data_IF_984053639617
#
_entry.id   IF_984053639617
#
_cell.length_a   1.000
_cell.length_b   1.000
_cell.length_c   1.000
_cell.angle_alpha   90.00
_cell.angle_beta   90.00
_cell.angle_gamma   90.00
#
_symmetry.space_group_name_H-M   'P 1'
#
loop_
_entity.id
_entity.type
_entity.pdbx_description
1 polymer ?
#
# COMPACT_ATOMS: atom_id res chain seq x y z
N UNK A 1 32.61 39.28 41.78
CA UNK A 1 31.86 38.08 41.59
C UNK A 1 31.17 38.44 40.39
N UNK A 2 31.55 38.16 39.49
CA UNK A 2 31.17 37.94 37.44
C UNK A 2 30.38 36.73 37.16
N UNK A 3 29.37 36.92 36.84
CA UNK A 3 28.79 36.08 36.16
C UNK A 3 28.92 36.24 34.74
N UNK A 4 29.48 34.72 34.31
CA UNK A 4 29.72 34.55 32.85
C UNK A 4 28.44 34.40 32.19
N UNK A 5 28.26 34.74 30.98
CA UNK A 5 26.91 34.61 30.28
C UNK A 5 27.06 33.08 29.92
N UNK A 6 25.57 32.85 30.21
CA UNK A 6 25.00 31.17 29.67
C UNK A 6 25.19 30.99 27.96
N UNK A 7 25.82 30.80 27.57
CA UNK A 7 25.76 30.31 25.95
C UNK A 7 24.62 29.02 25.48
N UNK A 8 23.72 30.10 25.23
CA UNK A 8 22.41 28.91 24.70
C UNK A 8 23.05 28.21 23.33
N UNK A 9 23.03 27.15 23.82
CA UNK A 9 22.72 26.09 22.28
C UNK A 9 21.46 26.32 21.84
N UNK A 10 22.20 26.69 20.19
CA UNK A 10 20.86 26.86 19.46
C UNK A 10 20.99 25.00 19.11
N UNK A 11 19.62 24.64 19.03
CA UNK A 11 19.46 23.04 18.22
C UNK A 11 19.67 23.48 17.13
N UNK A 12 20.68 22.22 16.78
CA UNK A 12 21.36 21.90 15.23
C UNK A 12 20.08 21.15 15.01
N UNK A 13 19.21 21.76 13.57
CA UNK A 13 18.52 20.35 13.01
C UNK A 13 19.10 19.83 12.45
N UNK A 14 18.38 18.64 13.23
CA UNK A 14 18.81 17.05 12.43
C UNK A 14 18.60 17.59 11.14
N UNK A 15 19.85 17.23 10.17
CA UNK A 15 19.99 16.88 9.02
C UNK A 15 18.62 15.88 8.14
N UNK A 16 17.62 16.13 7.66
CA UNK A 16 16.50 15.40 7.11
C UNK A 16 17.47 14.03 6.38
N UNK A 17 17.57 13.40 6.33
CA UNK A 17 18.00 12.20 5.08
C UNK A 17 17.54 12.53 3.78
N UNK A 18 18.67 12.53 2.51
CA UNK A 18 18.17 12.98 1.05
C UNK A 18 16.84 12.00 0.61
N UNK A 19 17.33 10.64 0.87
CA UNK A 19 16.14 9.89 0.67
C UNK A 19 14.88 9.93 1.32
N UNK A 20 14.83 10.18 2.11
CA UNK A 20 13.25 10.48 2.78
C UNK A 20 13.06 11.73 2.33
N UNK A 21 13.73 13.34 2.10
CA UNK A 21 12.90 13.90 1.66
C UNK A 21 12.77 14.00 0.26
N UNK A 22 13.57 12.82 -0.66
CA UNK A 22 13.14 12.69 -1.98
C UNK A 22 11.79 12.14 -2.01
N UNK A 23 11.74 10.68 -1.23
CA UNK A 23 10.30 10.74 -1.43
C UNK A 23 9.44 11.01 -0.59
N UNK A 24 9.39 11.38 0.21
CA UNK A 24 8.24 12.87 0.44
C UNK A 24 7.99 13.94 -0.23
N UNK A 25 9.08 14.52 -1.42
CA UNK A 25 8.20 15.68 -2.47
C UNK A 25 7.85 14.66 -3.37
N UNK A 26 8.03 13.44 -3.91
CA UNK A 26 7.27 12.39 -4.88
C UNK A 26 6.04 12.08 -3.98
N UNK A 27 5.49 11.94 -2.85
CA UNK A 27 4.57 11.18 -2.09
C UNK A 27 3.82 12.70 -2.37
N UNK A 28 3.87 13.71 -2.32
CA UNK A 28 3.19 15.43 -2.07
C UNK A 28 2.96 15.70 -3.72
N UNK A 29 3.54 14.73 -4.86
CA UNK A 29 3.84 15.79 -6.38
C UNK A 29 1.73 15.33 -7.02
N UNK A 30 1.52 16.87 -7.18
CA UNK A 30 0.06 16.67 -7.14
C UNK A 30 -0.36 16.44 -8.96
N UNK A 31 0.30 16.03 -9.94
CA UNK A 31 -0.47 15.44 -11.01
C UNK A 31 -0.76 14.34 -11.25
N UNK A 32 -1.37 13.63 -12.06
CA UNK A 32 -1.86 12.41 -12.58
C UNK A 32 -0.55 11.81 -13.37
N UNK A 33 -0.82 13.01 -14.09
CA UNK A 33 0.21 12.69 -15.83
C UNK A 33 1.51 12.37 -15.31
N UNK A 34 1.98 13.28 -13.72
CA UNK A 34 3.19 13.39 -13.56
C UNK A 34 3.56 12.28 -12.74
N UNK A 35 2.64 11.69 -12.21
CA UNK A 35 2.55 10.41 -11.74
C UNK A 35 3.25 9.37 -12.33
N UNK A 36 2.52 9.17 -13.54
CA UNK A 36 2.60 8.05 -14.52
C UNK A 36 1.35 7.07 -14.21
N UNK A 37 0.38 7.89 -13.55
CA UNK A 37 -1.12 6.64 -12.94
C UNK A 37 -1.61 6.55 -13.72
N UNK A 38 -2.24 5.41 -14.58
CA UNK A 38 -3.07 5.00 -15.44
C UNK A 38 -4.26 3.86 -14.72
N UNK A 39 -5.30 4.26 -15.04
CA UNK A 39 -6.25 3.81 -13.99
C UNK A 39 -6.47 1.84 -15.00
N UNK A 40 -6.44 1.12 -14.47
CA UNK A 40 -7.08 -0.11 -15.51
C UNK A 40 -8.59 -0.27 -15.16
N UNK A 41 -9.12 -0.47 -16.65
CA UNK A 41 -10.56 -1.20 -16.73
C UNK A 41 -10.56 -2.61 -15.95
N UNK A 42 -12.11 -2.47 -15.43
CA UNK A 42 -12.41 -3.57 -14.13
C UNK A 42 -11.82 -4.91 -15.09
N UNK A 43 -12.60 -5.00 -16.75
CA UNK A 43 -12.95 -6.50 -17.40
C UNK A 43 -11.24 -6.60 -17.38
N UNK A 44 -9.77 -5.89 -17.73
CA UNK A 44 -8.68 -5.70 -17.35
C UNK A 44 -8.03 -6.51 -16.70
N UNK A 45 -8.60 -6.18 -14.98
CA UNK A 45 -7.95 -6.49 -14.10
C UNK A 45 -8.63 -7.99 -13.41
N UNK A 46 -9.98 -7.92 -13.50
CA UNK A 46 -10.86 -9.34 -13.42
C UNK A 46 -10.08 -10.22 -14.51
N UNK A 47 -9.49 -10.26 -16.23
CA UNK A 47 -8.67 -11.13 -16.75
C UNK A 47 -7.32 -11.48 -15.95
N UNK A 48 -6.74 -10.33 -15.64
CA UNK A 48 -5.17 -10.44 -15.23
C UNK A 48 -5.69 -11.66 -13.83
N UNK A 49 -6.62 -11.14 -12.62
CA UNK A 49 -6.38 -11.90 -11.76
C UNK A 49 -6.95 -13.52 -11.52
N UNK A 50 -7.79 -13.69 -12.81
CA UNK A 50 -7.95 -15.16 -13.23
C UNK A 50 -6.99 -15.25 -14.32
N UNK A 51 -6.23 -15.11 -15.04
CA UNK A 51 -4.73 -15.57 -15.42
C UNK A 51 -3.73 -15.78 -14.29
N UNK A 52 -3.36 -15.09 -13.42
CA UNK A 52 -2.77 -15.60 -12.20
C UNK A 52 -3.15 -16.75 -11.39
N UNK A 53 -4.67 -17.25 -11.84
CA UNK A 53 -4.83 -18.32 -10.63
C UNK A 53 -5.67 -17.71 -9.61
N UNK A 54 -5.69 -16.35 -9.06
CA UNK A 54 -6.40 -15.88 -8.10
C UNK A 54 -7.64 -15.48 -7.91
N UNK A 55 -8.58 -17.07 -8.04
CA UNK A 55 -9.62 -17.17 -8.45
C UNK A 55 -10.36 -17.30 -6.95
N UNK A 56 -11.91 -17.54 -7.14
CA UNK A 56 -12.35 -17.40 -5.57
C UNK A 56 -12.60 -18.94 -5.49
N UNK A 57 -12.35 -20.14 -5.85
CA UNK A 57 -12.77 -21.05 -5.79
C UNK A 57 -11.07 -21.40 -5.25
N UNK A 58 -10.04 -20.94 -4.66
CA UNK A 58 -8.68 -20.93 -4.37
C UNK A 58 -8.50 -20.53 -2.91
N UNK A 59 -7.98 -21.51 -1.95
CA UNK A 59 -7.90 -21.19 -0.94
C UNK A 59 -7.08 -19.64 -0.47
N UNK A 60 -7.65 -18.50 -0.76
CA UNK A 60 -6.97 -17.38 -1.29
C UNK A 60 -6.61 -17.07 0.22
N UNK A 61 -7.07 -17.41 1.37
CA UNK A 61 -6.88 -16.73 2.92
C UNK A 61 -5.92 -17.53 3.68
N UNK A 62 -5.31 -18.58 2.68
CA UNK A 62 -3.96 -19.19 3.15
C UNK A 62 -2.54 -18.67 2.16
N UNK A 63 -2.87 -17.67 1.01
CA UNK A 63 -1.86 -17.26 0.52
C UNK A 63 -1.38 -15.69 0.72
N UNK A 64 -0.64 -14.96 0.01
CA UNK A 64 -0.09 -13.48 0.59
C UNK A 64 0.29 -13.56 -0.66
N UNK A 65 -0.91 -12.05 -1.37
CA UNK A 65 -0.47 -11.15 -2.48
C UNK A 65 -0.12 -10.02 -2.58
N UNK A 66 0.72 -9.44 -3.34
CA UNK A 66 1.70 -7.78 -3.40
C UNK A 66 0.79 -7.30 -4.05
N UNK A 67 0.96 -6.53 -3.80
CA UNK A 67 0.26 -5.01 -4.81
C UNK A 67 1.08 -4.18 -4.50
N UNK A 68 2.11 -3.74 -5.31
CA UNK A 68 3.54 -2.25 -5.41
C UNK A 68 3.15 -0.94 -5.20
N UNK A 69 1.85 -1.15 -5.62
CA UNK A 69 1.50 0.68 -6.38
C UNK A 69 0.20 0.29 -6.62
N UNK A 70 -0.52 0.38 -5.35
CA UNK A 70 -2.44 0.09 -5.50
C UNK A 70 -3.31 1.37 -5.79
N UNK A 71 -2.59 2.64 -5.86
CA UNK A 71 -3.68 3.65 -6.82
C UNK A 71 -4.62 3.97 -6.08
N UNK A 72 -5.72 4.06 -7.20
CA UNK A 72 -7.28 4.47 -7.13
C UNK A 72 -8.18 2.82 -6.23
N UNK A 73 -6.99 1.87 -6.29
CA UNK A 73 -7.59 0.51 -5.26
C UNK A 73 -8.37 -0.41 -6.94
N UNK A 74 -7.72 0.10 -8.29
CA UNK A 74 -8.41 -0.69 -9.41
C UNK A 74 -8.15 -2.44 -8.91
N UNK A 75 -7.15 -2.82 -8.98
CA UNK A 75 -6.81 -4.12 -8.52
C UNK A 75 -6.74 -4.38 -6.79
N UNK A 76 -6.66 -3.38 -6.14
CA UNK A 76 -6.90 -3.73 -4.78
C UNK A 76 -8.62 -3.92 -4.18
N UNK A 77 -9.37 -3.78 -4.34
CA UNK A 77 -10.29 -3.56 -4.52
C UNK A 77 -11.49 -4.63 -4.96
N UNK A 78 -10.51 -5.64 -6.13
CA UNK A 78 -11.37 -6.81 -6.93
C UNK A 78 -10.77 -7.97 -6.01
N UNK A 79 -9.15 -7.50 -5.58
CA UNK A 79 -8.53 -8.81 -4.87
C UNK A 79 -8.91 -9.05 -3.40
N UNK A 80 -9.54 -8.01 -2.28
CA UNK A 80 -10.09 -7.95 -1.38
C UNK A 80 -11.56 -8.90 -1.53
N UNK A 81 -12.17 -8.26 -2.85
CA UNK A 81 -13.72 -9.13 -2.83
C UNK A 81 -13.47 -10.39 -2.90
N UNK A 82 -12.30 -11.00 -3.87
CA UNK A 82 -11.84 -12.43 -4.27
C UNK A 82 -11.65 -13.18 -2.98
N UNK A 83 -10.89 -12.55 -2.16
CA UNK A 83 -9.74 -12.73 -0.76
C UNK A 83 -11.98 -13.39 -0.37
N UNK A 84 -12.49 -12.16 0.36
CA UNK A 84 -13.66 -12.48 1.62
C UNK A 84 -14.40 -13.38 0.86
N UNK A 85 -14.50 -13.84 -0.92
CA UNK A 85 -15.58 -14.40 -0.95
C UNK A 85 -15.02 -16.09 -1.00
N UNK A 86 -13.51 -16.49 -1.06
CA UNK A 86 -12.74 -17.71 -1.14
C UNK A 86 -12.89 -17.74 0.61
N UNK A 87 -13.02 -16.65 1.65
CA UNK A 87 -12.85 -16.95 3.15
C UNK A 87 -14.22 -17.52 3.62
N UNK A 88 -15.00 -16.34 3.34
CA UNK A 88 -16.81 -17.02 3.33
C UNK A 88 -16.70 -18.98 3.08
N UNK A 89 -16.18 -18.84 1.69
CA UNK A 89 -17.07 -20.64 1.31
C UNK A 89 -16.15 -21.26 2.05
N UNK A 90 -14.97 -21.17 2.92
CA UNK A 90 -13.91 -21.94 3.34
C UNK A 90 -14.77 -22.41 5.12
N UNK A 91 -15.71 -21.19 5.14
CA UNK A 91 -16.24 -21.15 6.70
C UNK A 91 -15.38 -21.34 7.51
N UNK A 92 -14.62 -20.40 7.65
CA UNK A 92 -13.78 -19.89 8.64
C UNK A 92 -14.35 -20.15 10.35
N UNK A 93 -13.17 -20.55 11.07
CA UNK A 93 -13.73 -20.62 12.84
C UNK A 93 -13.03 -19.82 13.72
N UNK A 94 -12.10 -19.10 12.63
CA UNK A 94 -11.37 -18.15 13.19
C UNK A 94 -11.82 -16.10 13.25
N UNK A 95 -11.83 -15.59 13.52
CA UNK A 95 -12.22 -13.64 13.41
C UNK A 95 -10.75 -13.66 11.52
N UNK A 96 -11.82 -13.02 10.97
CA UNK A 96 -11.54 -12.17 9.83
C UNK A 96 -9.76 -11.27 9.85
N UNK A 97 -9.77 -10.80 10.87
CA UNK A 97 -8.69 -10.63 11.29
C UNK A 97 -7.33 -11.05 11.65
N UNK A 98 -7.58 -12.46 12.16
CA UNK A 98 -6.74 -13.82 12.41
C UNK A 98 -6.26 -14.14 11.04
N UNK A 99 -7.46 -14.53 10.39
CA UNK A 99 -7.28 -15.69 9.15
C UNK A 99 -6.66 -14.86 7.93
N UNK A 100 -7.08 -13.54 7.88
CA UNK A 100 -7.10 -12.45 6.65
C UNK A 100 -5.65 -12.02 6.79
N UNK A 101 -5.11 -11.51 7.96
CA UNK A 101 -4.33 -10.47 8.50
C UNK A 101 -2.84 -10.37 7.59
N UNK A 102 -2.37 -11.44 7.15
CA UNK A 102 -1.61 -11.61 6.35
C UNK A 102 -1.10 -11.58 4.65
N UNK A 103 -2.85 -11.54 4.73
CA UNK A 103 -3.16 -12.17 3.19
C UNK A 103 -2.55 -11.18 2.00
N UNK A 104 -2.91 -10.45 2.57
CA UNK A 104 -2.44 -8.63 1.70
C UNK A 104 -1.23 -7.81 1.91
N UNK A 105 -0.70 -7.35 1.60
CA UNK A 105 0.27 -5.97 1.28
C UNK A 105 0.33 -4.95 0.18
N UNK A 106 0.09 -3.97 0.18
CA UNK A 106 -0.13 -3.49 -0.89
C UNK A 106 0.59 -2.09 -0.06
N UNK A 107 0.89 -1.16 -1.21
CA UNK A 107 2.03 -0.05 -1.01
C UNK A 107 1.60 1.17 -2.34
N UNK A 108 1.12 2.03 -1.56
CA UNK A 108 1.48 3.71 -2.20
C UNK A 108 1.68 4.59 -1.83
N UNK A 109 2.37 5.40 -2.55
CA UNK A 109 3.32 6.23 -2.67
C UNK A 109 2.54 7.49 -1.96
N UNK A 110 1.57 8.34 -3.03
CA UNK A 110 1.36 9.23 -2.41
C UNK A 110 0.24 9.53 -1.64
N UNK A 111 0.28 10.47 -0.50
CA UNK A 111 -0.50 10.78 0.78
C UNK A 111 -1.79 10.61 0.60
N UNK A 112 -2.40 11.38 -0.57
CA UNK A 112 -3.67 11.48 -1.25
C UNK A 112 -4.22 10.25 -1.61
N UNK A 113 -3.49 10.25 -2.45
CA UNK A 113 -3.98 8.72 -3.06
C UNK A 113 -4.37 7.64 -2.22
N UNK A 114 -3.33 7.35 -1.07
CA UNK A 114 -3.32 6.73 -0.08
C UNK A 114 -4.33 6.38 0.81
N UNK A 115 -4.67 7.77 1.01
CA UNK A 115 -6.05 8.16 2.25
C UNK A 115 -7.33 7.77 1.19
N UNK A 116 -7.59 8.84 0.25
CA UNK A 116 -8.83 7.73 -0.43
C UNK A 116 -9.15 6.33 -0.62
N UNK A 117 -8.10 6.00 -0.97
CA UNK A 117 -7.79 4.21 -0.59
C UNK A 117 -7.70 3.66 -0.06
N UNK A 118 -7.40 4.03 1.18
CA UNK A 118 -7.61 3.81 2.71
C UNK A 118 -9.00 3.37 2.97
N UNK A 119 -9.68 4.37 3.08
CA UNK A 119 -11.33 5.09 3.23
C UNK A 119 -11.70 4.07 2.29
N UNK A 120 -11.80 3.89 0.85
CA UNK A 120 -12.36 3.14 0.50
C UNK A 120 -12.44 1.32 0.60
N UNK A 121 -11.02 1.13 0.95
CA UNK A 121 -11.35 -0.42 1.38
C UNK A 121 -11.78 -0.66 2.70
N UNK A 122 -11.53 0.57 3.92
CA UNK A 122 -12.36 0.58 5.19
C UNK A 122 -13.76 0.26 5.05
N UNK A 123 -14.77 0.76 3.79
CA UNK A 123 -15.94 1.09 3.35
C UNK A 123 -16.35 -0.20 2.71
N UNK A 124 -15.72 -0.64 2.13
CA UNK A 124 -16.17 -1.81 1.28
C UNK A 124 -16.13 -3.85 2.13
N UNK A 125 -15.22 -3.07 3.05
CA UNK A 125 -14.55 -4.49 4.12
C UNK A 125 -16.13 -4.36 5.18
N UNK A 126 -16.78 -3.11 5.49
CA UNK A 126 -18.29 -2.72 6.26
C UNK A 126 -19.11 -2.85 5.38
N UNK A 127 -19.40 -2.84 4.39
CA UNK A 127 -20.43 -3.09 3.25
C UNK A 127 -20.21 -4.89 3.02
N UNK A 128 -19.47 -5.21 3.21
CA UNK A 128 -18.86 -6.87 3.17
C UNK A 128 -19.16 -7.58 4.52
N UNK A 129 -19.67 -6.81 5.25
CA UNK A 129 -20.68 -7.06 7.13
C UNK A 129 -19.28 -7.43 8.04
N UNK A 130 -18.14 -6.67 7.66
CA UNK A 130 -16.93 -6.72 8.65
C UNK A 130 -17.38 -5.67 9.69
N UNK A 131 -17.14 -6.02 11.23
CA UNK A 131 -16.93 -4.68 11.99
C UNK A 131 -16.32 -3.97 11.90
N UNK A 132 -16.36 -2.18 12.11
CA UNK A 132 -15.38 -1.20 12.06
C UNK A 132 -14.14 -1.21 12.37
N UNK A 133 -14.13 -2.13 13.71
CA UNK A 133 -12.92 -2.62 14.13
C UNK A 133 -12.42 -3.65 13.43
N UNK A 134 -12.69 -4.54 12.70
CA UNK A 134 -12.06 -5.46 12.45
C UNK A 134 -11.43 -4.75 11.01
N UNK A 135 -12.55 -4.20 10.21
CA UNK A 135 -12.43 -3.14 8.69
C UNK A 135 -10.72 -2.09 8.84
N UNK A 136 -10.65 -1.88 9.89
CA UNK A 136 -9.60 -0.84 10.50
C UNK A 136 -8.28 -1.55 10.71
N UNK A 137 -8.70 -2.87 11.35
CA UNK A 137 -7.48 -3.21 11.93
C UNK A 137 -7.44 -4.13 10.51
N UNK A 138 -7.47 -5.38 9.39
CA UNK A 138 -7.16 -5.62 8.46
C UNK A 138 -7.01 -4.23 7.30
N UNK A 139 -7.40 -2.90 7.36
CA UNK A 139 -6.84 -1.79 6.29
C UNK A 139 -5.32 -1.57 7.22
N UNK A 140 -5.44 -1.54 7.99
CA UNK A 140 -3.81 -1.39 8.80
C UNK A 140 -2.81 -1.86 8.81
N UNK A 141 -3.63 -3.38 8.48
CA UNK A 141 -2.57 -4.56 8.50
C UNK A 141 -1.56 -4.38 6.66
N UNK A 142 -2.66 -4.36 5.78
CA UNK A 142 -2.63 -4.71 4.79
C UNK A 142 -2.08 -3.62 3.98
N UNK A 143 -2.50 -2.42 4.13
CA UNK A 143 -1.74 -1.17 3.31
C UNK A 143 -0.42 -0.46 4.06
N UNK A 144 0.04 0.02 3.29
CA UNK A 144 1.49 0.72 3.88
C UNK A 144 1.43 2.10 3.08
N UNK A 145 2.00 2.87 3.12
CA UNK A 145 2.33 4.52 2.45
C UNK A 145 4.00 4.30 2.44
N UNK A 146 4.07 4.68 1.24
CA UNK A 146 6.06 4.69 0.79
C UNK A 146 6.49 4.45 -0.46
N UNK A 147 7.03 4.26 -0.11
CA UNK A 147 7.98 3.92 -1.86
C UNK A 147 8.18 2.42 -1.48
N UNK A 148 7.81 1.65 -3.06
CA UNK A 148 7.61 0.66 -2.78
C UNK A 148 8.94 -0.07 -2.57
N UNK A 149 9.45 0.38 -3.35
CA UNK A 149 11.36 0.08 -3.97
C UNK A 149 11.82 0.30 -2.28
N UNK A 150 11.68 0.86 -1.46
CA UNK A 150 12.48 1.13 0.21
C UNK A 150 11.50 0.54 0.89
N UNK A 151 10.42 -0.13 0.74
CA UNK A 151 9.48 -0.74 1.80
C UNK A 151 10.24 -2.40 2.41
N UNK A 152 9.89 -1.73 3.57
CA UNK A 152 10.60 -3.75 4.61
C UNK A 152 9.70 -4.50 4.03
N UNK A 153 9.60 -5.11 3.01
CA UNK A 153 8.59 -6.51 2.71
C UNK A 153 9.08 -7.78 3.18
N UNK A 154 8.45 -8.39 3.61
CA UNK A 154 8.74 -9.83 4.66
C UNK A 154 8.16 -10.93 4.19
N UNK A 155 9.27 -11.80 3.81
CA UNK A 155 8.71 -13.09 3.83
C UNK A 155 9.01 -13.48 1.97
N UNK A 156 7.72 -14.59 1.54
CA UNK A 156 7.09 -14.50 0.37
C UNK A 156 6.10 -14.26 0.11
N UNK A 157 5.58 -14.24 -1.26
CA UNK A 157 4.57 -13.79 -2.35
C UNK A 157 4.05 -15.14 -3.03
N UNK A 158 2.69 -15.27 -2.76
CA UNK A 158 2.32 -16.42 -3.95
C UNK A 158 2.01 -15.71 -4.87
N UNK A 159 1.54 -14.60 -4.98
CA UNK A 159 1.02 -13.80 -6.22
C UNK A 159 1.77 -12.28 -6.16
N UNK A 160 1.59 -11.59 -6.90
CA UNK A 160 2.53 -10.52 -7.24
C UNK A 160 1.85 -9.72 -8.32
N UNK A 161 0.58 -8.93 -8.38
CA UNK A 161 -0.04 -8.25 -9.12
C UNK A 161 -0.80 -6.81 -9.22
N UNK A 162 -0.06 -6.06 -10.06
CA UNK A 162 -0.73 -4.98 -10.00
C UNK A 162 -0.48 -3.91 -11.02
N UNK A 163 -0.60 -2.47 -11.78
CA UNK A 163 -0.18 -2.19 -12.62
C UNK A 163 0.74 -0.65 -12.34
N UNK A 164 1.89 -0.99 -11.88
CA UNK A 164 2.70 0.28 -11.63
C UNK A 164 3.01 1.02 -12.50
N UNK A 165 3.20 2.61 -11.68
CA UNK A 165 3.10 3.90 -12.39
C UNK A 165 4.45 3.95 -13.42
N UNK A 166 4.54 4.45 -14.39
CA UNK A 166 5.32 4.77 -15.69
C UNK A 166 6.17 5.83 -15.57
N UNK A 167 6.76 5.90 -14.68
CA UNK A 167 7.68 6.89 -14.81
C UNK A 167 9.31 7.18 -15.59
N UNK A 168 9.15 8.20 -16.13
CA UNK A 168 10.49 7.93 -16.49
C UNK A 168 12.22 8.31 -15.49
N UNK A 169 13.32 7.38 -15.75
CA UNK A 169 14.24 7.90 -14.80
C UNK A 169 15.01 8.89 -14.54
N UNK A 170 14.78 10.02 -15.88
CA UNK A 170 15.22 11.42 -15.73
C UNK A 170 14.34 11.81 -14.17
N UNK A 171 13.29 11.86 -13.93
CA UNK A 171 11.71 12.31 -13.36
C UNK A 171 12.18 11.99 -11.88
N UNK A 172 13.45 10.84 -11.66
CA UNK A 172 13.18 9.80 -10.30
C UNK A 172 14.69 10.97 -9.64
N UNK A 173 14.49 11.18 -8.42
CA UNK A 173 15.53 12.26 -7.78
C UNK A 173 16.69 11.28 -7.25
N UNK A 174 17.71 12.07 -7.76
CA UNK A 174 18.77 11.80 -7.71
C UNK A 174 19.52 10.54 -6.52
N UNK A 175 19.29 11.19 -4.73
CA UNK A 175 19.03 10.14 -3.90
C UNK A 175 18.49 9.15 -3.98
N UNK A 176 17.53 8.56 -4.55
CA UNK A 176 16.15 7.58 -4.49
C UNK A 176 17.11 6.86 -5.97
N UNK A 177 17.13 7.37 -7.41
CA UNK A 177 17.95 6.64 -8.21
C UNK A 177 19.26 5.85 -7.39
N UNK A 178 19.77 6.13 -6.81
CA UNK A 178 21.56 5.87 -5.99
C UNK A 178 20.85 4.70 -4.93
N UNK A 179 19.61 4.47 -4.57
CA UNK A 179 19.27 3.10 -3.53
C UNK A 179 18.63 2.70 -4.48
N UNK A 180 17.87 2.77 -5.83
CA UNK A 180 17.28 1.56 -6.53
C UNK A 180 18.42 0.59 -7.12
#
# INVERSE_FOLDING_TARGET
MAFAPSVAHKPVAAAVCPVMAATEALATEGGLEARGAIFTRSEVVDFILDLAGYTEDQPLHEKRLLEPSFGGGDFLLPIIQRLLSAWRAARPIGTAVDDLGDAIRAVELHHDTFRSTYAAVVALLKCEGLSANAATALAGRWLSQGDFLLAPLEGQFDFVVGNPPYVRPELIPAPLLAEY
#
